data_IF_775356958751
#
_entry.id   IF_775356958751
#
_cell.length_a   1.000
_cell.length_b   1.000
_cell.length_c   1.000
_cell.angle_alpha   90.00
_cell.angle_beta   90.00
_cell.angle_gamma   90.00
#
_symmetry.space_group_name_H-M   'P 1'
#
loop_
_entity.id
_entity.type
_entity.pdbx_description
1 polymer ?
#
# COMPACT_ATOMS: atom_id res chain seq x y z
N UNK A 1 -16.51 -18.25 23.30
CA UNK A 1 -15.89 -17.63 22.51
C UNK A 1 -14.40 -16.64 22.74
N UNK A 2 -13.50 -17.60 22.81
CA UNK A 2 -12.25 -16.63 22.83
C UNK A 2 -11.98 -15.41 21.91
N UNK A 3 -11.95 -14.48 22.53
CA UNK A 3 -11.56 -13.20 21.37
C UNK A 3 -10.46 -13.15 20.94
N UNK A 4 -9.92 -13.74 19.66
CA UNK A 4 -8.30 -13.88 19.49
C UNK A 4 -8.28 -12.56 18.73
N UNK A 5 -7.38 -11.73 19.85
CA UNK A 5 -7.20 -10.28 19.72
C UNK A 5 -5.93 -10.14 18.37
N UNK A 6 -6.57 -9.74 17.03
CA UNK A 6 -4.68 -9.41 16.61
C UNK A 6 -4.03 -9.27 17.25
N UNK A 7 -2.85 -9.55 17.08
CA UNK A 7 -1.68 -9.46 17.08
C UNK A 7 -0.71 -7.95 16.21
N UNK A 8 0.27 -7.35 16.94
CA UNK A 8 0.36 -6.47 15.67
C UNK A 8 1.00 -6.37 15.03
N UNK A 9 1.63 -7.61 14.62
CA UNK A 9 2.09 -8.13 13.52
C UNK A 9 0.85 -8.70 12.75
N UNK A 10 -0.46 -8.95 13.11
CA UNK A 10 -1.41 -9.07 11.73
C UNK A 10 -2.22 -7.56 11.56
N UNK A 11 -2.16 -6.56 12.42
CA UNK A 11 -2.25 -5.17 12.16
C UNK A 11 -1.58 -4.65 11.23
N UNK A 12 -0.05 -4.77 11.21
CA UNK A 12 0.88 -4.35 10.23
C UNK A 12 0.55 -5.39 8.88
N UNK A 13 0.35 -6.64 8.81
CA UNK A 13 0.34 -7.09 7.46
C UNK A 13 -1.37 -6.84 6.86
N UNK A 14 -1.99 -6.61 7.69
CA UNK A 14 -3.67 -6.27 7.25
C UNK A 14 -3.21 -4.37 6.16
N UNK A 15 -2.57 -3.62 6.84
CA UNK A 15 -2.44 -2.67 6.92
C UNK A 15 -1.64 -2.37 5.36
N UNK A 16 -0.83 -3.47 5.04
CA UNK A 16 -0.22 -3.73 4.14
C UNK A 16 -0.05 -4.30 2.58
N UNK A 17 -1.08 -4.90 3.24
CA UNK A 17 -1.94 -5.33 2.18
C UNK A 17 -2.94 -4.30 1.53
N UNK A 18 -3.60 -3.50 2.30
CA UNK A 18 -4.56 -2.38 2.27
C UNK A 18 -3.95 -1.49 1.32
N UNK A 19 -2.37 -1.01 1.57
CA UNK A 19 -1.81 -0.23 0.97
C UNK A 19 -1.44 -0.55 -0.06
N UNK A 20 -0.97 -1.52 -0.35
CA UNK A 20 -0.44 -2.25 -1.85
C UNK A 20 -1.39 -2.48 -2.65
N UNK A 21 -2.76 -2.73 -2.40
CA UNK A 21 -4.05 -2.47 -2.76
C UNK A 21 -4.27 -0.93 -3.37
N UNK A 22 -4.16 -0.12 -2.94
CA UNK A 22 -4.01 1.64 -2.91
C UNK A 22 -3.35 1.94 -4.02
N UNK A 23 -2.20 1.41 -3.50
CA UNK A 23 -0.82 1.60 -4.61
C UNK A 23 -1.28 1.29 -6.36
N UNK A 24 -2.18 0.07 -6.46
CA UNK A 24 -2.27 -0.50 -7.87
C UNK A 24 -2.97 0.65 -8.18
N UNK A 25 -4.18 0.98 -7.41
CA UNK A 25 -5.23 2.27 -8.03
C UNK A 25 -4.49 3.54 -8.13
N UNK A 26 -3.75 3.83 -7.41
CA UNK A 26 -2.82 5.50 -7.20
C UNK A 26 -2.02 5.51 -9.17
N UNK A 27 -1.53 4.41 -9.39
CA UNK A 27 -0.82 4.62 -10.46
C UNK A 27 -1.81 4.39 -11.56
N UNK A 28 -2.74 3.40 -11.46
CA UNK A 28 -4.03 3.85 -13.01
C UNK A 28 -4.60 5.36 -12.22
N UNK A 29 -4.74 5.92 -11.42
CA UNK A 29 -5.36 7.19 -11.44
C UNK A 29 -4.15 7.98 -12.03
N UNK A 30 -2.72 8.47 -11.74
CA UNK A 30 -1.92 9.26 -12.49
C UNK A 30 -2.19 8.93 -14.39
N UNK A 31 -1.85 7.85 -14.16
CA UNK A 31 -2.25 7.36 -15.56
C UNK A 31 -3.31 7.45 -16.69
N UNK A 32 -4.25 7.85 -15.69
CA UNK A 32 -5.91 8.19 -16.48
C UNK A 32 -5.60 10.15 -16.51
N UNK A 33 -4.78 10.44 -15.43
CA UNK A 33 -5.41 12.18 -15.20
C UNK A 33 -4.33 12.56 -16.59
N UNK A 34 -3.19 11.96 -16.78
CA UNK A 34 -1.84 12.29 -17.58
C UNK A 34 -2.66 12.37 -18.92
N UNK A 35 -3.41 10.94 -19.24
CA UNK A 35 -4.76 11.10 -20.42
C UNK A 35 -5.91 12.29 -20.50
N UNK A 36 -5.78 12.60 -19.56
CA UNK A 36 -7.12 13.49 -19.74
C UNK A 36 -6.68 14.85 -19.76
N UNK A 37 -5.44 14.95 -19.20
CA UNK A 37 -4.11 16.23 -19.66
C UNK A 37 -3.86 16.27 -20.75
N UNK A 38 -3.16 15.81 -21.45
CA UNK A 38 -3.49 15.47 -23.00
C UNK A 38 -4.26 15.76 -23.76
N UNK A 39 -5.60 15.41 -23.10
CA UNK A 39 -6.75 16.03 -24.38
C UNK A 39 -7.53 17.64 -23.85
N UNK A 40 -7.02 17.63 -22.35
CA UNK A 40 -6.96 19.08 -22.13
C UNK A 40 -6.06 20.30 -22.73
N UNK A 41 -5.14 19.52 -23.16
CA UNK A 41 -3.91 20.83 -23.63
C UNK A 41 -4.36 20.43 -25.55
N UNK A 42 -4.72 19.37 -25.63
CA UNK A 42 -4.68 19.14 -27.24
C UNK A 42 -5.91 20.04 -27.58
N UNK A 43 -7.03 19.21 -27.92
CA UNK A 43 -8.13 19.43 -28.92
C UNK A 43 -9.39 20.32 -27.71
N UNK A 44 -9.27 20.08 -26.61
CA UNK A 44 -10.32 20.73 -25.95
C UNK A 44 -9.50 21.86 -24.80
N UNK A 45 -8.31 22.63 -25.53
CA UNK A 45 -7.41 23.82 -25.00
C UNK A 45 -8.34 25.10 -24.72
N UNK A 46 -9.10 25.41 -25.69
CA UNK A 46 -10.03 25.97 -25.20
C UNK A 46 -10.68 25.99 -24.21
N UNK A 47 -10.78 25.32 -22.89
CA UNK A 47 -11.48 24.74 -22.19
C UNK A 47 -11.00 25.27 -20.87
N UNK A 48 -9.37 25.61 -21.32
CA UNK A 48 -8.33 26.05 -20.16
C UNK A 48 -8.50 25.31 -18.93
N UNK A 49 -8.58 23.71 -18.80
CA UNK A 49 -8.53 23.29 -17.93
C UNK A 49 -7.49 22.22 -17.05
N UNK A 50 -6.48 22.18 -18.34
CA UNK A 50 -5.10 21.53 -18.60
C UNK A 50 -4.42 21.49 -17.30
N UNK A 51 -4.40 23.00 -16.39
CA UNK A 51 -3.90 23.25 -15.51
C UNK A 51 -4.17 22.42 -14.17
N UNK A 52 -5.54 22.57 -13.94
CA UNK A 52 -6.19 21.84 -12.84
C UNK A 52 -6.25 20.35 -12.94
N UNK A 53 -6.23 19.40 -14.23
CA UNK A 53 -5.77 18.11 -14.44
C UNK A 53 -4.14 17.56 -13.61
N UNK A 54 -3.26 18.84 -14.39
CA UNK A 54 -1.79 18.71 -14.31
C UNK A 54 -1.63 18.81 -12.35
N UNK A 55 -2.57 20.16 -11.18
CA UNK A 55 -2.58 20.18 -10.21
C UNK A 55 -2.94 18.16 -9.24
N UNK A 56 -4.28 17.95 -9.77
CA UNK A 56 -4.26 16.18 -9.74
C UNK A 56 -3.30 15.26 -10.08
N UNK A 57 -2.50 15.68 -10.92
CA UNK A 57 -1.24 14.33 -11.20
C UNK A 57 -0.52 14.44 -10.17
N UNK A 58 0.31 16.23 -10.41
CA UNK A 58 0.92 16.44 -8.74
C UNK A 58 0.57 15.82 -7.97
N UNK A 59 -0.69 15.87 -7.31
CA UNK A 59 -1.06 15.41 -6.06
C UNK A 59 -1.23 13.70 -6.47
N UNK A 60 -1.39 13.23 -6.99
CA UNK A 60 -1.41 11.79 -7.50
C UNK A 60 -0.60 11.22 -7.13
N UNK A 61 0.70 11.84 -8.05
CA UNK A 61 2.13 11.58 -7.69
C UNK A 61 2.86 11.40 -6.65
N UNK A 62 2.77 12.58 -5.65
CA UNK A 62 3.38 13.01 -4.74
C UNK A 62 1.97 11.11 -3.20
N UNK A 63 0.82 11.09 -3.80
CA UNK A 63 0.31 10.28 -2.33
C UNK A 63 0.29 8.82 -3.44
N UNK A 64 0.85 8.94 -4.34
CA UNK A 64 1.54 7.33 -4.67
C UNK A 64 3.08 7.30 -4.08
N UNK A 65 3.94 8.02 -4.15
CA UNK A 65 5.72 8.20 -3.67
C UNK A 65 5.25 7.92 -2.30
N UNK A 66 4.32 8.62 -1.49
CA UNK A 66 3.90 8.41 -0.48
C UNK A 66 3.41 6.81 -0.03
N UNK A 67 2.14 5.96 -0.63
CA UNK A 67 2.18 5.01 -0.06
C UNK A 67 3.28 3.94 -0.78
N UNK A 68 3.92 4.40 -1.36
CA UNK A 68 5.74 3.22 -1.67
C UNK A 68 6.37 3.49 -0.56
N UNK A 69 6.64 4.76 -0.20
CA UNK A 69 7.43 5.01 1.09
C UNK A 69 6.76 4.23 2.68
N UNK A 70 5.81 4.36 2.98
CA UNK A 70 4.69 3.89 3.06
C UNK A 70 4.85 2.32 4.04
N UNK A 71 4.62 1.60 2.99
CA UNK A 71 4.41 0.32 2.78
C UNK A 71 5.80 -0.30 2.65
N UNK A 72 7.35 0.29 2.57
CA UNK A 72 8.61 -0.14 2.82
C UNK A 72 8.59 0.00 4.09
N UNK A 73 8.40 0.76 4.91
CA UNK A 73 8.55 0.95 6.68
C UNK A 73 7.85 0.04 7.48
N UNK A 74 6.73 -0.24 6.62
CA UNK A 74 5.30 -1.45 7.42
C UNK A 74 6.22 -2.48 7.10
N UNK A 75 7.07 -2.96 6.08
CA UNK A 75 7.81 -4.33 5.07
C UNK A 75 8.97 -4.38 6.44
N UNK A 76 9.54 -3.54 6.98
CA UNK A 76 10.72 -3.29 7.53
C UNK A 76 10.05 -3.66 9.32
N UNK A 77 9.32 -2.95 9.55
CA UNK A 77 8.45 -3.47 10.55
C UNK A 77 8.19 -4.44 10.98
N UNK A 78 7.30 -5.04 9.84
CA UNK A 78 6.32 -6.54 9.43
C UNK A 78 7.83 -7.87 10.10
N UNK A 79 8.96 -7.27 9.14
CA UNK A 79 9.83 -8.15 9.89
C UNK A 79 10.52 -8.16 11.20
N UNK A 80 10.41 -6.99 11.93
CA UNK A 80 10.86 -6.75 13.22
C UNK A 80 9.65 -7.49 14.58
N UNK A 81 9.15 -7.07 13.97
CA UNK A 81 7.49 -8.29 14.74
C UNK A 81 6.89 -9.50 14.19
N UNK A 82 7.68 -9.75 13.34
CA UNK A 82 7.33 -11.47 13.12
C UNK A 82 7.96 -12.30 14.27
N UNK A 83 7.15 -13.31 14.68
CA UNK A 83 7.40 -14.06 15.84
C UNK A 83 8.46 -14.99 15.19
N UNK A 84 9.19 -14.97 16.17
CA UNK A 84 10.09 -16.13 16.19
C UNK A 84 9.46 -17.83 15.91
N UNK A 85 10.14 -18.00 15.04
CA UNK A 85 9.43 -19.35 14.71
C UNK A 85 9.97 -20.36 16.21
N UNK A 86 8.80 -20.79 16.94
CA UNK A 86 9.07 -21.67 18.09
C UNK A 86 10.06 -22.84 17.17
N UNK A 87 11.32 -22.34 17.90
CA UNK A 87 12.15 -23.78 18.18
C UNK A 87 12.22 -24.45 19.34
N UNK A 88 11.28 -25.46 19.33
CA UNK A 88 11.71 -26.62 19.99
C UNK A 88 11.20 -27.02 21.19
N UNK A 89 10.24 -27.96 21.19
CA UNK A 89 10.24 -28.87 22.36
C UNK A 89 9.68 -30.64 21.77
N UNK A 90 11.03 -31.56 21.72
CA UNK A 90 10.92 -32.77 21.70
C UNK A 90 10.27 -33.36 23.06
N UNK A 91 9.20 -33.70 23.30
CA UNK A 91 8.58 -34.40 24.79
C UNK A 91 7.82 -35.76 24.19
N UNK A 92 7.99 -37.00 24.58
CA UNK A 92 8.60 -37.66 24.96
C UNK A 92 8.68 -39.19 24.70
N UNK A 93 10.56 -39.79 24.37
CA UNK A 93 10.47 -40.90 25.06
C UNK A 93 9.23 -41.75 25.66
N UNK A 94 7.82 -41.92 26.00
CA UNK A 94 7.63 -43.00 27.25
C UNK A 94 7.35 -44.48 26.35
N UNK A 95 8.50 -45.54 27.15
CA UNK A 95 8.52 -46.80 27.06
C UNK A 95 7.40 -46.79 28.19
N UNK A 96 6.19 -47.58 28.11
CA UNK A 96 5.33 -48.80 28.79
C UNK A 96 4.80 -49.57 27.46
#
# INVERSE_FOLDING_TARGET
MSTDTKTPFDHVNDTLTQLKEMRHYSKGNVERLSTQWLLFDGELRKLKQAERIEDLMVRAGELHDAIEAEISELEELSVTLKPAAEDGAPVGATKH
#
